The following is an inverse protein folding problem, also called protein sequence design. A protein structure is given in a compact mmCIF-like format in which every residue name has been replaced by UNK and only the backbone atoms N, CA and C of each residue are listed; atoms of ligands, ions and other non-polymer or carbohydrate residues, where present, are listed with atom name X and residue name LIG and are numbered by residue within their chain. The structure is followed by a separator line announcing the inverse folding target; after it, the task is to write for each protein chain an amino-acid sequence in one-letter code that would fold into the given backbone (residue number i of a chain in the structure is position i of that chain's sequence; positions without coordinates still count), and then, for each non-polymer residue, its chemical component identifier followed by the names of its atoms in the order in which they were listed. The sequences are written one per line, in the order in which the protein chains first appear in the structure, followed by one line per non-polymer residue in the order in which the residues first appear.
data_IF_634607834709
#
_entry.id   IF_634607834709
#
_cell.length_a   1.000
_cell.length_b   1.000
_cell.length_c   1.000
_cell.angle_alpha   90.00
_cell.angle_beta   90.00
_cell.angle_gamma   90.00
#
_symmetry.space_group_name_H-M   'P 1'
#
loop_
_entity.id
_entity.type
_entity.pdbx_description
1 polymer ?
#
# COMPACT_ATOMS: atom_id res chain seq x y z
N UNK A 1 10.05 -6.20 45.07
CA UNK A 1 9.74 -4.78 44.07
C UNK A 1 10.01 -4.98 42.83
N UNK A 2 9.18 -5.30 41.53
CA UNK A 2 8.63 -5.70 40.45
C UNK A 2 8.56 -4.45 39.69
N UNK A 3 9.16 -4.29 38.92
CA UNK A 3 9.45 -3.37 37.98
C UNK A 3 9.01 -3.73 36.58
N UNK A 4 7.61 -4.01 36.65
CA UNK A 4 6.97 -4.44 35.34
C UNK A 4 7.38 -3.27 33.95
N UNK A 5 7.94 -3.59 33.18
CA UNK A 5 8.17 -2.96 32.26
C UNK A 5 7.09 -2.98 30.96
N UNK A 6 6.00 -1.75 31.14
CA UNK A 6 5.00 -1.53 30.17
C UNK A 6 5.78 -1.78 28.83
N UNK A 7 5.33 -3.03 28.33
CA UNK A 7 5.35 -3.33 26.99
C UNK A 7 4.34 -2.17 26.15
N UNK A 8 5.09 -1.09 25.42
CA UNK A 8 4.75 0.17 24.81
C UNK A 8 3.55 -0.68 23.65
N UNK A 9 2.47 -0.64 23.70
CA UNK A 9 1.28 -1.25 22.47
C UNK A 9 2.15 -0.36 21.18
N UNK A 10 2.15 -1.18 20.30
CA UNK A 10 2.41 -0.59 19.06
C UNK A 10 1.05 -0.40 18.52
N UNK A 11 0.65 1.03 18.97
CA UNK A 11 -0.83 1.70 18.59
C UNK A 11 -0.62 2.26 17.04
N UNK A 12 -1.28 2.07 16.20
CA UNK A 12 -1.24 2.65 14.76
C UNK A 12 -0.67 4.42 15.47
N UNK A 13 -0.23 4.51 14.64
CA UNK A 13 0.42 6.62 14.62
C UNK A 13 -1.39 7.36 14.61
N UNK A 14 -1.50 8.74 15.55
CA UNK A 14 -2.41 8.63 16.00
C UNK A 14 -3.12 9.13 14.36
N UNK A 15 -2.48 10.12 13.40
CA UNK A 15 -2.82 10.07 11.77
C UNK A 15 -3.35 9.19 11.12
N UNK A 16 -2.79 8.17 11.34
CA UNK A 16 -3.23 6.37 10.83
C UNK A 16 -4.51 6.05 11.19
N UNK A 17 -4.64 6.09 12.74
CA UNK A 17 -6.28 5.74 13.17
C UNK A 17 -7.54 6.48 12.75
N UNK A 18 -7.62 8.17 12.37
CA UNK A 18 -8.36 8.43 11.63
C UNK A 18 -8.52 7.83 10.05
N UNK A 19 -8.14 7.28 9.26
CA UNK A 19 -7.68 6.24 8.32
C UNK A 19 -8.70 5.26 8.43
N UNK A 20 -8.12 4.81 9.51
CA UNK A 20 -8.59 3.42 9.86
C UNK A 20 -9.95 3.52 10.21
N UNK A 21 -10.41 4.65 11.38
CA UNK A 21 -12.04 4.63 11.51
C UNK A 21 -12.53 4.70 10.27
N UNK A 22 -11.98 5.44 9.39
CA UNK A 22 -12.26 5.71 8.07
C UNK A 22 -12.93 4.77 7.26
N UNK A 23 -12.04 4.20 6.90
CA UNK A 23 -11.93 2.45 6.34
C UNK A 23 -12.47 1.29 7.42
N UNK A 24 -12.79 1.60 8.72
CA UNK A 24 -13.67 0.48 9.38
C UNK A 24 -15.36 0.52 8.82
N UNK A 25 -15.74 1.82 8.00
CA UNK A 25 -17.09 2.49 7.93
C UNK A 25 -17.80 1.84 6.40
N UNK A 26 -18.19 1.51 6.45
CA UNK A 26 -18.96 1.65 4.93
C UNK A 26 -19.09 2.75 4.01
N UNK A 27 -17.86 2.69 3.00
CA UNK A 27 -17.56 4.42 2.01
C UNK A 27 -17.65 3.66 0.83
N UNK A 28 -18.19 4.50 0.21
CA UNK A 28 -17.81 4.77 -1.32
C UNK A 28 -16.98 5.15 -1.99
N UNK A 29 -16.02 4.70 -1.92
CA UNK A 29 -14.57 5.41 -3.41
C UNK A 29 -14.81 5.03 -4.52
N UNK A 30 -15.46 3.85 -4.41
CA UNK A 30 -15.89 3.31 -5.86
C UNK A 30 -17.11 3.88 -6.58
N UNK A 31 -17.46 4.08 -7.98
CA UNK A 31 -19.14 4.49 -8.15
C UNK A 31 -19.91 3.57 -8.43
N UNK A 32 -19.68 2.54 -8.53
CA UNK A 32 -20.10 1.46 -8.31
C UNK A 32 -19.61 0.17 -8.32
N UNK A 33 -20.39 -0.95 -7.92
CA UNK A 33 -19.34 -2.46 -8.97
C UNK A 33 -18.63 -2.85 -9.94
N UNK A 34 -19.23 -2.08 -10.99
CA UNK A 34 -18.23 -2.06 -11.85
C UNK A 34 -16.99 -1.67 -12.25
N UNK A 35 -17.05 -0.26 -11.70
CA UNK A 35 -15.84 0.26 -11.09
C UNK A 35 -14.94 -0.30 -10.15
N UNK A 36 -15.48 -1.00 -9.42
CA UNK A 36 -14.61 -1.85 -8.57
C UNK A 36 -13.89 -2.87 -9.06
N UNK A 37 -14.84 -3.86 -10.09
CA UNK A 37 -14.65 -4.57 -10.63
C UNK A 37 -13.25 -4.26 -11.69
N UNK A 38 -13.36 -3.98 -12.25
CA UNK A 38 -12.55 -3.44 -13.20
C UNK A 38 -11.24 -2.31 -12.64
N UNK A 39 -11.07 -1.63 -11.72
CA UNK A 39 -10.03 -1.49 -10.80
C UNK A 39 -9.19 -2.60 -10.59
N UNK A 40 -9.52 -2.91 -9.75
CA UNK A 40 -9.11 -4.50 -9.42
C UNK A 40 -8.66 -5.39 -10.14
N UNK A 41 -9.27 -5.68 -11.31
CA UNK A 41 -9.23 -6.42 -13.06
C UNK A 41 -7.45 -5.54 -13.61
N UNK A 42 -7.74 -4.42 -13.38
CA UNK A 42 -6.30 -3.61 -14.26
C UNK A 42 -5.31 -4.25 -13.12
N UNK A 43 -5.48 -3.85 -11.72
CA UNK A 43 -4.83 -3.92 -10.80
C UNK A 43 -3.97 -5.51 -10.87
N UNK A 44 -4.38 -6.49 -10.65
CA UNK A 44 -4.42 -7.45 -10.59
C UNK A 44 -3.66 -8.04 -12.19
N UNK A 45 -4.27 -7.51 -13.22
CA UNK A 45 -3.03 -7.57 -14.24
C UNK A 45 -1.87 -7.53 -14.27
N UNK A 46 -1.66 -6.26 -13.58
CA UNK A 46 -0.44 -4.92 -13.45
C UNK A 46 0.34 -5.65 -12.71
N UNK A 47 0.11 -6.56 -11.42
CA UNK A 47 0.82 -7.28 -10.51
C UNK A 47 1.08 -8.75 -10.89
N UNK A 48 0.58 -9.28 -11.86
CA UNK A 48 0.73 -10.41 -11.68
C UNK A 48 2.50 -10.86 -13.08
N UNK A 49 2.75 -9.60 -13.55
CA UNK A 49 3.85 -9.76 -13.73
C UNK A 49 5.07 -9.61 -12.98
N UNK A 50 4.75 -9.53 -11.83
CA UNK A 50 5.89 -9.52 -10.81
C UNK A 50 5.87 -10.49 -9.78
N UNK A 51 4.49 -10.91 -9.72
CA UNK A 51 4.47 -12.45 -8.73
C UNK A 51 5.10 -13.45 -8.68
N UNK A 52 5.79 -13.75 -7.67
CA UNK A 52 6.89 -14.78 -7.87
C UNK A 52 6.07 -16.55 -7.57
N UNK A 53 6.46 -17.50 -8.81
CA UNK A 53 6.15 -18.61 -9.01
C UNK A 53 6.67 -19.19 -7.66
N UNK A 54 5.71 -19.87 -6.80
CA UNK A 54 5.23 -20.63 -5.47
C UNK A 54 5.80 -19.52 -5.06
N UNK A 55 6.36 -18.45 -4.86
CA UNK A 55 6.78 -17.74 -3.56
C UNK A 55 5.72 -16.84 -2.82
N UNK A 56 6.30 -16.45 -1.63
CA UNK A 56 5.40 -15.86 -0.16
C UNK A 56 4.70 -14.46 -1.18
N UNK A 57 3.64 -13.88 -1.01
CA UNK A 57 3.33 -12.45 -1.16
C UNK A 57 2.88 -11.87 -0.32
N UNK A 58 3.16 -10.76 0.72
CA UNK A 58 2.79 -9.54 1.16
C UNK A 58 1.99 -8.90 0.97
N UNK A 59 0.61 -9.04 0.71
CA UNK A 59 -0.04 -7.20 0.68
C UNK A 59 -0.80 -6.76 1.72
N UNK A 60 0.23 -5.35 1.61
CA UNK A 60 0.25 -4.27 3.39
C UNK A 60 -0.80 -3.79 3.00
N UNK A 61 -1.38 -3.13 3.72
CA UNK A 61 -2.96 -2.33 3.26
C UNK A 61 -3.62 -2.70 2.43
N UNK A 62 -4.41 -4.29 2.53
CA UNK A 62 -4.97 -4.73 1.08
C UNK A 62 -6.90 -4.62 0.66
N UNK A 63 -6.90 -3.72 1.99
CA UNK A 63 -8.35 -3.57 1.98
C UNK A 63 -9.08 -5.15 1.66
N UNK A 64 -10.12 -4.98 1.03
CA UNK A 64 -10.99 -6.20 0.61
C UNK A 64 -10.30 -7.08 -0.31
N UNK A 65 -8.91 -7.17 -0.70
CA UNK A 65 -8.40 -8.19 -1.56
C UNK A 65 -8.78 -8.75 -2.70
N UNK A 66 -9.43 -7.91 -3.12
CA UNK A 66 -10.00 -8.08 -4.64
C UNK A 66 -9.68 -8.75 -5.68
N UNK A 67 -8.01 -8.90 -5.36
CA UNK A 67 -7.57 -9.10 -6.24
C UNK A 67 -6.75 -10.39 -5.77
N UNK A 68 -6.53 -10.63 -5.07
CA UNK A 68 -6.31 -12.00 -4.14
C UNK A 68 -6.58 -13.55 -4.89
N UNK A 69 -7.54 -13.63 -5.13
CA UNK A 69 -7.69 -15.01 -5.90
C UNK A 69 -6.84 -15.37 -6.99
N UNK A 70 -6.59 -14.24 -8.30
CA UNK A 70 -6.53 -14.27 -8.98
C UNK A 70 -4.70 -14.16 -9.25
N UNK A 71 -3.97 -13.37 -7.91
CA UNK A 71 -2.63 -13.57 -7.76
C UNK A 71 -2.27 -14.77 -7.08
N UNK A 72 -2.98 -15.68 -6.56
CA UNK A 72 -3.28 -17.48 -5.76
C UNK A 72 -2.98 -18.04 -7.13
N UNK A 73 -3.18 -17.61 -8.23
CA UNK A 73 -2.64 -18.30 -9.62
C UNK A 73 -1.81 -18.15 -9.77
N UNK A 74 -1.18 -17.55 -9.70
CA UNK A 74 0.54 -17.60 -9.69
C UNK A 74 1.39 -17.62 -8.64
N UNK A 75 1.53 -17.16 -7.57
CA UNK A 75 2.21 -17.52 -6.08
C UNK A 75 1.85 -18.40 -5.39
N UNK A 76 2.80 -18.93 -4.47
CA UNK A 76 2.88 -20.06 -3.66
C UNK A 76 1.55 -19.40 -2.75
N UNK A 77 2.14 -18.44 -1.30
CA UNK A 77 1.02 -18.60 -0.41
C UNK A 77 0.71 -16.66 -0.63
N UNK A 78 -0.46 -16.46 0.42
CA UNK A 78 -0.67 -14.72 0.22
C UNK A 78 -1.03 -14.25 2.05
N UNK A 79 -0.40 -13.23 2.15
CA UNK A 79 -0.23 -12.94 3.42
C UNK A 79 -1.25 -11.35 3.38
N UNK A 80 -2.09 -10.99 4.26
CA UNK A 80 -2.68 -10.30 3.69
C UNK A 80 -3.10 -9.61 5.15
N UNK A 81 -2.64 -7.90 5.37
CA UNK A 81 -2.42 -7.49 6.24
C UNK A 81 -2.97 -6.16 5.48
N UNK A 82 -3.90 -5.68 6.79
CA UNK A 82 -4.78 -4.16 7.01
C UNK A 82 -4.94 -3.27 8.26
N UNK A 83 -4.62 -2.33 8.52
CA UNK A 83 -5.02 -1.93 9.42
C UNK A 83 -6.00 -1.97 10.28
N UNK A 84 -6.84 -1.74 9.96
CA UNK A 84 -8.86 -1.74 9.87
C UNK A 84 -8.77 -3.38 10.31
N UNK A 85 -9.48 -3.54 11.87
CA UNK A 85 -9.83 -4.55 11.98
C UNK A 85 -11.22 -5.28 11.53
N UNK A 86 -12.13 -4.38 11.24
CA UNK A 86 -13.23 -4.63 10.19
C UNK A 86 -13.10 -5.25 8.64
N UNK A 87 -11.92 -4.86 8.47
CA UNK A 87 -11.27 -5.26 6.80
C UNK A 87 -10.96 -6.94 7.22
N UNK A 88 -9.75 -6.72 8.32
CA UNK A 88 -9.28 -8.15 8.33
C UNK A 88 -10.46 -9.60 9.33
N UNK A 89 -11.64 -9.21 9.46
CA UNK A 89 -12.44 -9.64 9.89
C UNK A 89 -13.30 -10.35 8.89
N UNK A 90 -13.85 -9.96 7.56
CA UNK A 90 -14.01 -9.72 6.46
C UNK A 90 -12.98 -10.94 5.95
N UNK A 91 -12.02 -10.52 5.67
CA UNK A 91 -11.33 -10.99 4.65
C UNK A 91 -10.83 -12.80 5.31
N UNK A 92 -10.64 -12.98 6.98
CA UNK A 92 -10.61 -14.01 7.57
C UNK A 92 -11.67 -15.06 7.26
N UNK A 93 -13.03 -14.12 7.24
CA UNK A 93 -14.04 -15.30 6.82
C UNK A 93 -13.81 -15.31 5.45
N UNK A 94 -14.23 -14.40 4.64
CA UNK A 94 -13.58 -14.83 2.86
C UNK A 94 -13.15 -15.89 2.98
N UNK A 95 -11.81 -16.11 3.85
CA UNK A 95 -10.67 -17.13 3.32
C UNK A 95 -10.28 -18.08 4.03
N UNK A 96 -11.69 -18.32 4.82
CA UNK A 96 -11.52 -19.65 5.91
C UNK A 96 -11.52 -20.68 5.47
N UNK A 97 -10.40 -21.82 5.47
CA UNK A 97 -10.32 -23.02 4.98
C UNK A 97 -9.30 -23.15 4.03
N UNK A 98 -8.89 -21.88 3.34
CA UNK A 98 -7.59 -21.54 2.11
C UNK A 98 -6.80 -21.67 2.92
N UNK A 99 -5.76 -22.92 2.94
CA UNK A 99 -4.27 -23.15 3.82
C UNK A 99 -3.42 -22.10 2.64
N UNK A 100 -3.48 -21.64 1.91
CA UNK A 100 -2.45 -20.37 0.95
C UNK A 100 -2.73 -18.89 1.29
N UNK A 101 -3.73 -19.13 1.90
CA UNK A 101 -4.01 -17.54 2.51
C UNK A 101 -4.05 -17.30 4.24
N UNK A 102 -3.17 -16.19 4.35
CA UNK A 102 -3.28 -16.29 5.82
C UNK A 102 -4.00 -14.48 6.44
N UNK A 103 -4.78 -13.93 7.02
CA UNK A 103 -4.82 -12.68 7.40
C UNK A 103 -4.03 -12.44 8.60
N UNK A 104 -3.32 -11.60 8.93
CA UNK A 104 -2.07 -10.97 9.88
C UNK A 104 -2.91 -9.36 10.45
N UNK A 105 -2.50 -9.54 11.57
CA UNK A 105 -2.91 -8.37 12.39
C UNK A 105 -1.56 -8.12 12.85
N UNK A 106 -1.45 -7.05 13.91
CA UNK A 106 -0.50 -6.24 14.31
C UNK A 106 0.66 -7.32 15.09
N UNK A 107 0.05 -8.21 15.28
CA UNK A 107 1.11 -9.14 16.47
C UNK A 107 1.70 -9.68 15.59
N UNK A 108 0.61 -10.54 14.49
CA UNK A 108 0.67 -11.96 13.56
C UNK A 108 1.95 -11.22 12.38
N UNK A 109 1.96 -9.60 12.07
CA UNK A 109 2.59 -9.11 11.05
C UNK A 109 4.12 -8.59 11.70
N UNK A 110 4.35 -8.35 13.43
CA UNK A 110 5.24 -8.63 13.98
C UNK A 110 5.78 -9.50 14.64
N UNK A 111 5.66 -11.19 14.42
CA UNK A 111 6.08 -12.12 14.55
C UNK A 111 6.28 -13.16 13.41
N UNK A 112 6.53 -12.32 12.08
CA UNK A 112 6.85 -12.51 11.01
C UNK A 112 8.61 -13.16 10.87
N UNK A 113 9.14 -14.04 10.50
CA UNK A 113 10.35 -14.43 10.63
C UNK A 113 11.35 -13.62 9.59
N UNK A 114 12.21 -12.87 9.72
CA UNK A 114 13.16 -12.08 8.95
C UNK A 114 13.08 -12.65 6.99
N UNK A 115 12.84 -12.38 6.17
CA UNK A 115 13.57 -13.16 5.06
C UNK A 115 12.32 -13.64 4.52
N UNK A 116 11.00 -13.73 5.29
CA UNK A 116 9.88 -14.73 5.00
C UNK A 116 9.16 -14.13 3.45
N UNK A 117 9.34 -12.81 2.67
CA UNK A 117 8.96 -12.54 1.91
C UNK A 117 9.04 -12.11 1.19
N UNK A 118 8.95 -13.10 -0.74
CA UNK A 118 9.29 -12.87 -1.76
C UNK A 118 9.17 -11.60 -2.24
N UNK A 119 7.20 -11.06 -2.07
CA UNK A 119 6.70 -9.89 -2.62
C UNK A 119 6.30 -9.20 -2.00
N UNK A 120 6.41 -8.38 -1.39
CA UNK A 120 5.82 -6.78 -0.76
C UNK A 120 5.18 -6.23 -1.88
N UNK A 121 3.77 -5.74 -1.53
CA UNK A 121 2.71 -5.13 -2.03
C UNK A 121 2.61 -4.00 -0.75
N UNK A 122 2.64 -2.73 -1.59
CA UNK A 122 2.20 -1.22 -0.85
C UNK A 122 1.15 -0.68 -2.18
N UNK A 123 0.27 -1.17 -2.06
CA UNK A 123 -0.81 -0.27 -3.20
C UNK A 123 -1.82 0.73 -2.67
N UNK A 124 -1.93 1.80 -3.25
CA UNK A 124 -3.12 3.28 -2.37
C UNK A 124 -2.33 2.86 -0.88
N UNK A 125 -1.31 3.19 -0.23
CA UNK A 125 -1.08 2.93 0.89
C UNK A 125 -0.44 4.56 1.33
N UNK A 126 0.47 4.97 0.98
CA UNK A 126 1.46 5.68 1.38
C UNK A 126 0.93 6.57 1.78
N UNK A 127 -0.35 7.30 0.82
CA UNK A 127 -0.86 8.73 1.27
C UNK A 127 -1.57 8.64 2.65
N UNK A 128 -1.87 7.42 3.39
CA UNK A 128 -2.00 7.49 4.23
C UNK A 128 -1.43 7.41 5.46
N UNK A 129 -0.08 7.36 5.23
CA UNK A 129 0.65 6.96 5.83
C UNK A 129 1.78 8.65 6.24
N UNK A 130 1.65 9.03 7.85
CA UNK A 130 2.34 10.24 7.50
C UNK A 130 3.78 10.22 7.55
N UNK A 131 4.44 11.30 7.09
CA UNK A 131 5.70 11.52 6.35
C UNK A 131 6.77 11.18 7.80
N UNK A 132 6.96 11.47 8.56
CA UNK A 132 7.69 11.20 9.60
C UNK A 132 7.56 9.68 9.83
N UNK A 133 6.44 8.95 9.60
CA UNK A 133 6.78 7.89 10.10
C UNK A 133 7.17 6.55 8.90
N UNK A 134 7.15 7.22 7.78
CA UNK A 134 7.67 6.41 6.33
C UNK A 134 8.80 5.73 6.89
N UNK A 135 9.86 5.84 7.04
CA UNK A 135 10.72 5.81 7.14
C UNK A 135 11.17 4.19 8.12
N UNK A 136 10.21 4.17 9.53
CA UNK A 136 10.02 3.55 10.16
C UNK A 136 9.32 1.69 9.94
N UNK A 137 8.15 2.59 9.06
CA UNK A 137 7.46 1.70 8.49
C UNK A 137 8.36 1.01 7.27
N UNK A 138 9.34 1.36 6.26
CA UNK A 138 9.99 0.75 5.34
C UNK A 138 10.89 0.02 5.91
N UNK A 139 11.67 0.37 6.86
CA UNK A 139 12.95 -0.22 7.50
C UNK A 139 11.83 -1.79 7.97
N UNK A 140 10.88 -1.82 9.17
CA UNK A 140 10.22 -2.55 8.93
C UNK A 140 10.01 -3.71 8.22
N UNK A 141 9.21 -2.75 7.17
CA UNK A 141 8.78 -4.11 5.95
C UNK A 141 9.80 -4.31 4.89
N UNK A 142 11.20 -3.96 5.34
CA UNK A 142 12.04 -4.42 4.42
C UNK A 142 13.12 -5.39 5.08
N UNK A 143 13.08 -6.06 6.66
CA UNK A 143 13.22 -7.12 7.51
C UNK A 143 12.67 -8.06 6.81
N UNK A 144 10.59 -8.01 6.28
CA UNK A 144 10.34 -8.99 6.48
C UNK A 144 10.64 -9.58 4.54
N UNK A 145 11.46 -8.93 3.93
CA UNK A 145 12.16 -9.15 2.34
C UNK A 145 12.83 -10.43 2.72
N UNK A 146 13.14 -11.43 1.85
CA UNK A 146 13.61 -11.93 1.22
C UNK A 146 15.23 -11.47 0.63
N UNK A 147 16.20 -11.82 0.73
CA UNK A 147 17.31 -11.41 -0.02
C UNK A 147 16.96 -11.10 -1.08
N UNK A 148 16.27 -12.37 -1.91
CA UNK A 148 16.12 -11.73 -3.58
C UNK A 148 14.64 -11.32 -3.47
N UNK A 149 14.01 -10.66 -2.60
CA UNK A 149 12.32 -10.26 -2.32
C UNK A 149 12.82 -9.34 -3.13
N UNK A 150 11.36 -8.81 -3.42
CA UNK A 150 10.98 -7.14 -3.73
C UNK A 150 9.69 -6.59 -3.41
N UNK A 151 9.87 -5.65 -3.13
CA UNK A 151 8.80 -4.37 -2.48
C UNK A 151 8.21 -3.48 -3.92
N UNK A 152 6.82 -3.71 -4.42
CA UNK A 152 6.00 -2.86 -5.23
C UNK A 152 5.30 -1.62 -4.13
N UNK A 153 6.18 -1.07 -4.58
CA UNK A 153 5.07 0.54 -4.07
C UNK A 153 4.73 1.04 -5.38
N UNK A 154 2.99 1.37 -5.47
CA UNK A 154 2.18 1.95 -5.90
C UNK A 154 0.79 2.42 -5.93
N UNK A 155 0.75 3.42 -7.25
CA UNK A 155 -0.19 4.34 -6.98
C UNK A 155 0.19 5.47 -5.50
N UNK A 156 1.55 5.80 -5.77
CA UNK A 156 1.83 6.98 -5.39
C UNK A 156 1.40 8.30 -5.93
N UNK A 157 0.96 9.29 -4.70
CA UNK A 157 0.35 10.68 -5.18
C UNK A 157 1.90 11.68 -5.43
N UNK A 158 1.70 11.60 -6.50
CA UNK A 158 2.90 13.19 -6.34
C UNK A 158 2.16 14.34 -6.41
N UNK A 159 2.83 15.46 -5.70
CA UNK A 159 2.19 16.68 -5.30
C UNK A 159 2.22 17.46 -6.37
N UNK A 160 3.09 16.98 -7.51
CA UNK A 160 2.73 18.20 -8.21
C UNK A 160 1.61 17.90 -9.52
N UNK A 161 0.96 16.58 -9.09
CA UNK A 161 -0.13 15.77 -9.77
C UNK A 161 -1.56 17.44 -9.72
N UNK A 162 -1.97 17.91 -10.33
CA UNK A 162 -3.24 18.10 -10.81
C UNK A 162 -4.56 18.02 -9.50
N UNK A 163 -5.09 17.96 -8.91
CA UNK A 163 -6.69 17.69 -8.97
C UNK A 163 -7.45 17.00 -9.84
N UNK A 164 -7.18 17.68 -10.49
CA UNK A 164 -7.96 17.69 -11.90
C UNK A 164 -7.88 16.14 -12.60
N UNK A 165 -6.63 16.00 -12.80
CA UNK A 165 -6.27 14.35 -13.28
C UNK A 165 -6.64 13.35 -12.63
N UNK A 166 -6.97 13.35 -11.42
CA UNK A 166 -7.84 12.28 -10.84
C UNK A 166 -9.69 11.87 -11.52
N UNK A 167 -10.17 13.15 -11.41
CA UNK A 167 -11.06 13.27 -11.83
C UNK A 167 -11.49 12.75 -13.43
N UNK A 168 -10.42 13.48 -13.99
CA UNK A 168 -10.16 13.31 -15.67
C UNK A 168 -10.04 11.94 -15.76
N UNK A 169 -8.83 10.60 -15.14
CA UNK A 169 -8.67 9.50 -15.12
C UNK A 169 -10.05 8.72 -14.68
N UNK A 170 -10.43 9.05 -13.83
CA UNK A 170 -11.80 8.56 -12.84
C UNK A 170 -13.21 8.51 -14.09
N UNK A 171 -13.29 10.05 -14.99
CA UNK A 171 -13.84 9.96 -16.05
C UNK A 171 -14.06 8.78 -17.08
N UNK A 172 -12.35 8.98 -17.66
CA UNK A 172 -11.71 8.04 -18.94
C UNK A 172 -12.23 6.45 -18.55
N UNK A 173 -11.71 6.60 -17.53
CA UNK A 173 -12.40 4.92 -17.21
C UNK A 173 -13.72 4.71 -17.44
N UNK A 174 -14.48 5.63 -17.00
CA UNK A 174 -15.96 5.39 -16.77
C UNK A 174 -16.70 4.92 -18.01
N UNK A 175 -15.94 6.40 -19.33
CA UNK A 175 -16.19 5.93 -20.40
C UNK A 175 -16.12 4.92 -20.94
N UNK A 176 -14.40 4.18 -20.77
CA UNK A 176 -14.09 3.20 -21.20
C UNK A 176 -14.84 1.77 -20.98
N UNK A 177 -15.15 2.03 -19.87
CA UNK A 177 -15.61 0.62 -18.72
C UNK A 177 -17.23 0.59 -19.26
N UNK A 178 -18.00 1.75 -19.60
CA UNK A 178 -19.23 1.53 -19.80
C UNK A 178 -19.87 2.03 -18.44
N UNK A 179 -19.26 2.65 -17.41
CA UNK A 179 -19.78 3.30 -15.74
C UNK A 179 -19.81 4.81 -16.14
N UNK A 180 -19.69 5.69 -16.88
CA UNK A 180 -19.27 7.20 -16.89
C UNK A 180 -20.30 7.60 -15.87
N UNK A 181 -21.86 7.37 -16.16
CA UNK A 181 -22.69 7.59 -15.57
C UNK A 181 -22.58 7.77 -13.76
N UNK A 182 -22.37 6.40 -13.62
CA UNK A 182 -21.84 6.63 -12.08
C UNK A 182 -21.02 7.39 -11.38
N UNK A 183 -19.57 7.59 -12.72
CA UNK A 183 -18.71 8.14 -12.34
C UNK A 183 -19.10 9.59 -12.04
N UNK A 184 -19.70 10.36 -12.42
CA UNK A 184 -20.33 11.53 -12.39
C UNK A 184 -21.13 11.99 -11.35
N UNK A 185 -21.89 10.74 -10.93
CA UNK A 185 -22.80 11.25 -9.44
C UNK A 185 -21.75 10.59 -8.63
N UNK A 186 -20.63 9.80 -8.35
CA UNK A 186 -19.81 9.50 -7.27
C UNK A 186 -19.13 10.41 -6.84
N UNK A 187 -18.19 11.88 -8.04
CA UNK A 187 -17.68 12.57 -7.66
C UNK A 187 -18.48 13.60 -7.17
N UNK A 188 -19.47 14.45 -7.56
CA UNK A 188 -20.77 14.94 -6.44
C UNK A 188 -20.62 14.53 -5.32
N UNK A 189 -20.68 12.62 -5.11
CA UNK A 189 -20.96 12.73 -3.52
C UNK A 189 -19.64 12.71 -2.84
N UNK A 190 -18.59 12.66 -3.53
CA UNK A 190 -17.42 12.48 -3.05
C UNK A 190 -17.22 13.55 -2.60
N UNK A 191 -17.55 15.52 -3.29
CA UNK A 191 -17.22 16.75 -2.83
C UNK A 191 -18.37 16.74 -1.28
N UNK A 192 -19.08 16.06 -1.47
CA UNK A 192 -20.17 16.31 -0.08
C UNK A 192 -19.69 15.25 0.98
N UNK A 193 -18.73 13.96 0.66
CA UNK A 193 -18.33 13.26 1.63
C UNK A 193 -17.36 13.27 2.65
N UNK A 194 -17.42 12.54 4.18
CA UNK A 194 -16.61 13.14 5.02
C UNK A 194 -14.69 12.62 4.36
N UNK A 195 -15.01 12.16 3.60
CA UNK A 195 -13.01 11.76 2.88
C UNK A 195 -12.67 13.07 3.00
N UNK A 196 -13.27 14.25 2.28
CA UNK A 196 -12.77 15.73 2.19
C UNK A 196 -12.44 16.17 3.22
N UNK A 197 -13.02 15.52 4.33
CA UNK A 197 -12.66 16.41 5.92
C UNK A 197 -11.95 15.41 6.80
N UNK A 198 -11.95 14.19 6.68
CA UNK A 198 -10.77 13.24 6.84
C UNK A 198 -9.25 13.29 6.22
N UNK A 199 -9.10 13.35 4.42
CA UNK A 199 -8.35 13.93 4.45
C UNK A 199 -7.53 15.25 4.84
N UNK A 200 -8.42 16.17 5.41
CA UNK A 200 -7.88 17.62 5.72
C UNK A 200 -7.67 17.62 7.33
N UNK A 201 -8.13 16.23 8.00
CA UNK A 201 -7.52 16.59 9.42
C UNK A 201 -6.81 15.44 9.76
N UNK A 202 -6.72 14.35 8.96
CA UNK A 202 -5.74 13.88 9.47
C UNK A 202 -4.32 13.73 8.33
N UNK A 203 -4.57 14.59 7.58
CA UNK A 203 -3.58 14.35 6.33
C UNK A 203 -3.58 13.64 5.04
N UNK A 204 -2.61 13.89 3.98
CA UNK A 204 -2.61 13.22 2.96
C UNK A 204 -1.40 13.28 1.83
N UNK A 205 -0.70 12.43 2.69
CA UNK A 205 0.82 12.53 1.98
C UNK A 205 1.06 12.25 0.33
N UNK A 206 1.95 13.08 -0.18
CA UNK A 206 2.73 13.02 -1.66
C UNK A 206 4.03 13.01 -1.02
N UNK A 207 4.46 12.34 -2.42
CA UNK A 207 5.84 11.77 -2.35
C UNK A 207 6.29 12.63 -3.89
N UNK A 208 7.10 12.74 -3.76
CA UNK A 208 8.08 13.45 -4.93
C UNK A 208 9.07 12.18 -5.15
N UNK A 209 9.01 11.72 -6.76
CA UNK A 209 9.47 10.71 -6.66
C UNK A 209 11.17 10.38 -6.29
N UNK A 210 11.74 11.56 -6.14
CA UNK A 210 12.93 11.85 -5.85
C UNK A 210 12.83 11.37 -3.65
N UNK A 211 12.21 11.94 -3.47
CA UNK A 211 11.95 12.12 -2.22
C UNK A 211 11.72 10.70 -1.40
N UNK A 212 10.85 9.93 -2.64
CA UNK A 212 10.90 8.40 -2.12
C UNK A 212 11.68 7.79 -2.42
N UNK A 213 12.70 7.56 -3.23
CA UNK A 213 13.56 6.62 -3.31
C UNK A 213 14.87 6.91 -2.70
N UNK A 214 15.24 8.30 -1.84
CA UNK A 214 15.42 8.85 -0.60
C UNK A 214 15.24 7.79 0.46
N UNK A 215 13.84 8.08 0.91
CA UNK A 215 12.86 7.26 1.72
C UNK A 215 13.55 5.94 1.73
N UNK A 216 13.32 4.72 0.75
CA UNK A 216 14.12 3.82 0.17
C UNK A 216 15.27 3.29 0.63
N UNK A 217 16.16 4.29 0.01
CA UNK A 217 17.53 3.98 0.58
C UNK A 217 17.95 4.20 2.25
N UNK A 218 17.24 5.56 2.61
CA UNK A 218 18.19 4.91 4.23
C UNK A 218 17.02 3.92 5.26
N UNK A 219 16.25 3.19 4.25
CA UNK A 219 15.64 2.09 5.02
C UNK A 219 16.21 0.88 4.17
N UNK A 220 17.47 0.71 3.41
CA UNK A 220 18.18 0.14 3.32
C UNK A 220 17.60 -0.66 1.75
N UNK A 221 16.68 0.17 1.05
CA UNK A 221 15.91 -0.20 -0.17
C UNK A 221 16.71 0.40 -1.53
N UNK A 222 16.98 -0.54 -2.53
CA UNK A 222 17.46 0.41 -3.87
C UNK A 222 16.26 0.41 -4.46
N UNK A 223 15.44 1.44 -4.88
CA UNK A 223 14.47 1.88 -5.56
C UNK A 223 15.07 2.31 -6.72
N UNK A 224 13.65 2.02 -7.52
CA UNK A 224 13.64 2.34 -9.00
C UNK A 224 12.46 2.62 -9.05
N UNK A 225 12.10 3.81 -10.10
CA UNK A 225 10.38 4.21 -10.41
C UNK A 225 10.29 3.62 -11.64
N UNK A 226 9.28 2.56 -11.56
CA UNK A 226 8.57 2.25 -12.99
C UNK A 226 7.91 3.11 -14.09
N UNK A 227 7.91 2.60 -15.01
CA UNK A 227 7.80 3.61 -16.42
C UNK A 227 6.34 4.10 -16.36
N UNK A 228 6.13 3.28 -15.97
CA UNK A 228 3.97 3.12 -15.68
C UNK A 228 3.55 3.09 -14.16
N UNK A 229 2.71 3.35 -14.12
CA UNK A 229 1.96 2.79 -12.24
C UNK A 229 1.59 1.86 -12.84
N UNK A 230 1.34 0.96 -11.60
CA UNK A 230 0.71 -0.03 -11.29
C UNK A 230 -1.05 -0.03 -10.72
N UNK A 231 -1.96 -0.11 -11.55
CA UNK A 231 -2.82 -0.13 -11.37
C UNK A 231 -3.75 1.04 -12.90
N UNK A 232 -5.07 2.03 -12.52
CA UNK A 232 -5.98 2.31 -13.67
C UNK A 232 -5.61 3.73 -13.77
N UNK A 233 -4.97 4.29 -12.39
CA UNK A 233 -4.76 5.70 -12.46
C UNK A 233 -3.21 6.19 -13.42
N UNK A 234 -2.92 6.43 -14.25
CA UNK A 234 -1.91 6.67 -15.13
C UNK A 234 -0.62 7.69 -14.72
N UNK A 235 -1.52 8.86 -13.95
CA UNK A 235 -0.39 9.69 -13.71
C UNK A 235 -0.01 10.15 -12.18
N UNK A 236 -0.05 7.98 -11.43
CA UNK A 236 0.22 8.46 -10.06
C UNK A 236 1.92 7.56 -10.18
N UNK A 237 2.80 7.17 -9.32
CA UNK A 237 4.03 6.78 -9.52
C UNK A 237 4.32 5.20 -9.32
N UNK A 238 4.77 4.46 -9.89
CA UNK A 238 5.44 3.12 -8.71
C UNK A 238 6.34 2.70 -8.89
N UNK A 239 6.50 2.10 -7.95
CA UNK A 239 7.91 2.06 -7.49
C UNK A 239 8.91 0.30 -7.36
N UNK A 240 9.37 -0.27 -7.79
CA UNK A 240 10.48 -1.61 -7.25
C UNK A 240 11.09 -1.41 -6.63
N UNK A 241 11.61 -1.88 -5.59
CA UNK A 241 12.37 -2.04 -4.53
C UNK A 241 13.17 -3.10 -4.18
N UNK A 242 14.24 -3.21 -3.81
CA UNK A 242 15.28 -4.31 -3.51
C UNK A 242 15.89 -4.26 -2.29
N UNK A 243 16.29 -5.36 -1.42
CA UNK A 243 17.35 -5.36 -0.31
C UNK A 243 18.69 -4.94 -0.27
N UNK A 244 18.91 -3.75 -0.14
CA UNK A 244 20.11 -3.24 0.14
C UNK A 244 21.43 -4.55 0.51
N UNK A 245 22.46 -5.34 -0.26
CA UNK A 245 23.17 -5.84 0.32
C UNK A 245 24.36 -5.12 1.98
N UNK A 246 24.87 -5.75 3.00
CA UNK A 246 24.87 -4.67 4.05
C UNK A 246 26.34 -4.28 3.48
N UNK A 247 27.01 -4.54 2.42
CA UNK A 247 28.41 -4.08 1.61
C UNK A 247 28.02 -3.03 0.76
N UNK A 248 26.51 -2.41 0.69
CA UNK A 248 26.64 -1.02 0.05
C UNK A 248 25.84 0.08 0.89
N UNK A 249 25.68 -0.32 2.03
CA UNK A 249 25.22 0.65 3.52
C UNK A 249 26.15 1.68 4.04
N UNK A 250 27.54 0.81 3.39
CA UNK A 250 28.75 1.50 3.93
C UNK A 250 29.60 3.15 2.62
N UNK A 251 28.71 3.11 1.68
CA UNK A 251 28.74 4.03 0.95
C UNK A 251 28.21 5.69 0.30
N UNK A 252 27.58 5.60 2.00
CA UNK A 252 27.27 6.77 1.90
C UNK A 252 28.19 7.83 2.98
N UNK A 253 28.95 8.02 2.23
CA UNK A 253 29.87 9.52 2.99
C UNK A 253 29.81 10.33 3.69
N UNK A 254 30.05 10.99 4.89
CA UNK A 254 29.54 11.93 5.79
C UNK A 254 29.20 13.62 4.84
N UNK A 255 28.19 13.46 4.86
CA UNK A 255 27.98 14.95 4.19
C UNK A 255 29.61 15.98 4.36
N UNK A 256 29.74 17.40 3.14
CA UNK A 256 30.48 17.90 3.41
C UNK A 256 30.39 18.58 4.54
N UNK A 257 31.24 19.09 5.65
CA UNK A 257 31.45 20.03 6.60
C UNK A 257 31.38 21.41 6.00
N UNK A 258 30.69 22.51 5.48
CA UNK A 258 30.88 23.64 5.42
C UNK A 258 31.25 24.34 6.35
N UNK A 259 32.11 24.97 6.71
CA UNK A 259 32.86 25.81 7.31
C UNK A 259 32.01 27.58 6.32
#
# INVERSE_FOLDING_TARGET
MDSARSVSSTAPFPAARRWVDFWDRPHSVYANRRHLEVHFALLAQDIAEHLPPNGTVLDFGCGDALAAERMLERCGSLLLFDASPAVRERLTARFAGNPRVRVLDDRDLAALPPGTVDLLLVVSVLQYIPEPDLPALLRRLRVLLSPQGKALIADVVDPGTPLLADVASQLRMGWTHGFLTASLVALVRLTLSDYRRVRREAGFATYTPDGLLDHLEQAGLRGVRLPRNIGPTPHRRSFAAEPMDGADQGAAGPAPNVQ
#
